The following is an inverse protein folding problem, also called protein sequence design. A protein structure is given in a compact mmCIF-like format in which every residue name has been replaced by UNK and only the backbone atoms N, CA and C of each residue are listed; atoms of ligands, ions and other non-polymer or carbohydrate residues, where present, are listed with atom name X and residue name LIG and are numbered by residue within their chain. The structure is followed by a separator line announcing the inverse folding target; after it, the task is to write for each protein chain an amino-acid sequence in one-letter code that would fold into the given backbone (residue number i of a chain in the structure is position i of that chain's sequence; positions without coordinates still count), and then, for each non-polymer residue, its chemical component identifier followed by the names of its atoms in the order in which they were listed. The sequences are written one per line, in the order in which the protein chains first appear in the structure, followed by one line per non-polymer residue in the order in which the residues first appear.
data_IF_631292510631
#
_entry.id   IF_631292510631
#
_cell.length_a   1.000
_cell.length_b   1.000
_cell.length_c   1.000
_cell.angle_alpha   90.00
_cell.angle_beta   90.00
_cell.angle_gamma   90.00
#
_symmetry.space_group_name_H-M   'P 1'
#
loop_
_entity.id
_entity.type
_entity.pdbx_description
1 polymer ?
#
# COMPACT_ATOMS: atom_id res chain seq x y z
N UNK A 1 -1.69 7.65 16.22
CA UNK A 1 -1.96 7.74 14.63
C UNK A 1 -2.76 7.63 14.28
N UNK A 2 -3.27 8.12 12.76
CA UNK A 2 -5.01 7.86 12.61
C UNK A 2 -4.84 7.30 11.85
N UNK A 3 -5.80 6.24 12.00
CA UNK A 3 -5.98 4.91 11.24
C UNK A 3 -7.26 4.78 10.80
N UNK A 4 -8.76 5.36 9.92
CA UNK A 4 -9.57 5.83 9.64
C UNK A 4 -10.01 4.43 9.32
N UNK A 5 -11.32 4.63 9.26
CA UNK A 5 -12.32 3.35 8.78
C UNK A 5 -12.28 3.39 7.39
N UNK A 6 -12.00 4.21 6.59
CA UNK A 6 -11.72 4.27 5.09
C UNK A 6 -10.48 3.33 4.84
N UNK A 7 -9.30 3.34 5.63
CA UNK A 7 -7.97 3.09 5.56
C UNK A 7 -8.45 1.72 5.83
N UNK A 8 -8.99 1.06 6.82
CA UNK A 8 -9.39 -0.38 7.01
C UNK A 8 -10.03 -0.67 6.16
N UNK A 9 -11.01 0.03 5.41
CA UNK A 9 -11.76 -0.81 4.06
C UNK A 9 -10.83 -0.72 3.17
N UNK A 10 -10.18 0.13 2.63
CA UNK A 10 -8.96 -0.17 1.99
C UNK A 10 -8.49 -1.94 1.88
N UNK A 11 -7.47 -1.84 3.04
CA UNK A 11 -7.15 -2.76 3.38
C UNK A 11 -7.98 -4.20 3.19
N UNK A 12 -9.51 -4.39 3.81
CA UNK A 12 -9.92 -5.13 3.47
C UNK A 12 -10.70 -5.49 1.90
N UNK A 13 -10.62 -4.66 1.29
CA UNK A 13 -10.90 -5.22 -0.25
C UNK A 13 -9.19 -5.52 -1.02
N UNK A 14 -8.21 -4.85 -0.36
CA UNK A 14 -7.06 -5.97 -0.94
C UNK A 14 -7.40 -7.01 -0.40
N UNK A 15 -7.15 -7.81 0.57
CA UNK A 15 -7.31 -8.87 1.42
C UNK A 15 -8.38 -9.84 0.41
N UNK A 16 -9.45 -9.38 0.47
CA UNK A 16 -10.35 -9.76 -0.96
C UNK A 16 -9.62 -10.34 -2.26
N UNK A 17 -8.89 -8.98 -2.79
CA UNK A 17 -8.31 -9.12 -3.85
C UNK A 17 -7.36 -10.47 -4.05
N UNK A 18 -6.52 -10.38 -2.90
CA UNK A 18 -5.20 -11.63 -2.79
C UNK A 18 -6.00 -12.75 -2.32
N UNK A 19 -7.61 -13.15 -1.96
CA UNK A 19 -7.60 -14.21 -1.67
C UNK A 19 -8.21 -14.82 -3.49
N UNK A 20 -8.54 -13.75 -3.60
CA UNK A 20 -8.93 -14.35 -5.55
C UNK A 20 -7.79 -14.97 -6.27
N UNK A 21 -6.47 -13.98 -5.54
CA UNK A 21 -5.56 -14.42 -6.46
C UNK A 21 -5.26 -16.10 -6.11
N UNK A 22 -5.43 -16.48 -4.72
CA UNK A 22 -5.20 -17.82 -4.18
C UNK A 22 -5.98 -18.81 -5.41
N UNK A 23 -7.12 -18.48 -5.26
CA UNK A 23 -8.09 -18.98 -5.98
C UNK A 23 -7.96 -19.08 -7.34
N UNK A 24 -7.22 -18.27 -7.64
CA UNK A 24 -7.03 -18.37 -9.49
C UNK A 24 -6.03 -19.34 -9.45
N UNK A 25 -4.76 -19.47 -8.33
CA UNK A 25 -3.56 -20.19 -8.76
C UNK A 25 -4.18 -21.79 -8.67
N UNK A 26 -5.18 -21.92 -7.56
CA UNK A 26 -5.96 -23.18 -7.02
C UNK A 26 -6.38 -23.84 -8.51
N UNK A 27 -7.19 -22.49 -9.30
CA UNK A 27 -7.51 -23.20 -10.45
C UNK A 27 -6.73 -23.27 -11.79
N UNK A 28 -5.48 -23.01 -11.27
CA UNK A 28 -4.42 -23.20 -12.51
C UNK A 28 -4.87 -21.81 -13.61
N UNK A 29 -5.16 -20.85 -13.51
CA UNK A 29 -5.29 -19.71 -13.89
C UNK A 29 -4.09 -19.54 -14.88
N UNK A 30 -3.72 -18.83 -16.04
CA UNK A 30 -2.92 -18.12 -16.85
C UNK A 30 -2.40 -17.28 -15.96
N UNK A 31 -0.67 -17.56 -16.08
CA UNK A 31 0.15 -16.91 -15.70
C UNK A 31 0.01 -14.86 -15.60
N UNK A 32 -0.61 -14.88 -16.54
CA UNK A 32 -0.79 -13.58 -17.21
C UNK A 32 -2.04 -12.70 -16.30
N UNK A 33 -3.22 -13.49 -16.26
CA UNK A 33 -4.10 -13.24 -15.23
C UNK A 33 -3.74 -13.25 -13.94
N UNK A 34 -2.75 -13.75 -13.28
CA UNK A 34 -2.91 -14.02 -11.95
C UNK A 34 -1.61 -12.52 -11.93
N UNK A 35 -0.80 -12.70 -12.71
CA UNK A 35 0.26 -11.65 -12.84
C UNK A 35 -0.53 -9.96 -12.62
N UNK A 36 -1.60 -9.81 -13.37
CA UNK A 36 -2.43 -8.82 -13.57
C UNK A 36 -3.07 -8.52 -12.60
N UNK A 37 -3.63 -9.03 -11.61
CA UNK A 37 -4.37 -9.12 -10.54
C UNK A 37 -3.28 -9.05 -9.42
N UNK A 38 -2.52 -9.63 -9.52
CA UNK A 38 -0.95 -8.98 -8.68
C UNK A 38 -0.55 -7.45 -8.40
N UNK A 39 -0.80 -7.02 -9.33
CA UNK A 39 -0.12 -6.11 -10.32
C UNK A 39 -0.67 -5.15 -9.36
N UNK A 40 -2.33 -5.64 -10.07
CA UNK A 40 -3.85 -4.68 -9.32
C UNK A 40 -3.27 -4.00 -7.72
N UNK A 41 -3.11 -5.47 -7.36
CA UNK A 41 -3.46 -5.10 -5.72
C UNK A 41 -1.71 -4.84 -5.15
N UNK A 42 -0.72 -4.35 -5.73
CA UNK A 42 0.27 -3.66 -5.43
C UNK A 42 0.23 -2.40 -5.35
N UNK A 43 -0.39 -1.85 -6.20
CA UNK A 43 -0.83 -0.60 -6.82
C UNK A 43 -1.92 -0.18 -5.62
N UNK A 44 -3.26 -0.74 -5.38
CA UNK A 44 -3.88 -0.64 -4.37
C UNK A 44 -2.89 -0.34 -2.88
N UNK A 45 -2.10 -0.96 -3.02
CA UNK A 45 -1.46 -1.05 -1.36
C UNK A 45 -0.35 0.13 -1.36
N UNK A 46 0.38 0.47 -2.95
CA UNK A 46 1.29 1.60 -2.80
C UNK A 46 -0.07 2.63 -2.50
N UNK A 47 -0.97 2.98 -3.00
CA UNK A 47 -1.67 4.25 -2.78
C UNK A 47 -2.09 4.07 -1.05
N UNK A 48 -2.67 3.31 -0.70
CA UNK A 48 -2.88 3.27 0.93
C UNK A 48 -1.54 3.82 1.46
N UNK A 49 -0.78 3.18 0.99
CA UNK A 49 0.50 3.52 1.91
C UNK A 49 0.88 4.94 1.96
N UNK A 50 0.69 5.46 0.67
CA UNK A 50 0.57 7.14 0.17
C UNK A 50 -0.17 7.68 1.35
N UNK A 51 -1.48 7.38 1.15
CA UNK A 51 -2.65 8.24 2.04
C UNK A 51 -1.95 8.11 3.36
N UNK A 52 -2.05 6.96 3.89
CA UNK A 52 -1.21 6.85 5.35
C UNK A 52 -0.21 7.68 5.41
N UNK A 53 0.59 7.42 5.16
CA UNK A 53 1.84 8.63 5.41
C UNK A 53 1.43 10.00 5.42
N UNK A 54 0.90 10.18 3.75
CA UNK A 54 0.23 11.79 3.73
C UNK A 54 -0.36 12.16 5.31
N UNK A 55 -1.39 11.44 5.78
CA UNK A 55 -2.34 11.92 6.74
C UNK A 55 -1.53 11.89 8.30
N UNK A 56 -0.56 11.19 8.02
CA UNK A 56 0.47 10.77 9.38
C UNK A 56 1.22 11.50 9.46
N UNK A 57 1.99 12.18 8.78
CA UNK A 57 2.78 12.95 8.12
C UNK A 57 4.10 13.39 9.00
N UNK A 58 3.46 13.91 10.20
CA UNK A 58 4.46 14.32 11.32
C UNK A 58 4.81 13.54 12.36
N UNK A 59 3.77 12.44 12.77
CA UNK A 59 3.88 11.13 13.22
C UNK A 59 4.99 10.15 13.15
N UNK A 60 5.01 10.04 11.49
CA UNK A 60 5.23 9.15 10.70
C UNK A 60 7.19 9.74 10.33
N UNK A 61 7.60 11.24 10.01
CA UNK A 61 8.68 11.48 10.85
C UNK A 61 8.94 11.59 12.10
N UNK A 62 8.65 11.68 13.17
CA UNK A 62 8.96 11.49 14.20
C UNK A 62 9.67 10.03 14.62
N UNK A 63 8.70 9.46 14.28
CA UNK A 63 9.19 7.52 14.18
C UNK A 63 10.29 7.40 13.93
N UNK A 64 10.45 7.92 12.46
CA UNK A 64 11.62 7.42 11.68
C UNK A 64 12.78 8.09 12.24
N UNK A 65 12.82 9.64 12.59
CA UNK A 65 14.24 9.99 13.60
C UNK A 65 14.12 9.20 14.95
N UNK A 66 13.09 9.12 15.49
CA UNK A 66 13.49 7.94 16.68
C UNK A 66 14.42 6.69 16.14
N UNK A 67 13.93 6.24 15.16
CA UNK A 67 14.32 4.98 14.56
C UNK A 67 15.77 5.13 14.11
N UNK A 68 15.83 6.49 14.05
CA UNK A 68 17.41 6.68 13.42
C UNK A 68 17.09 6.56 11.87
N UNK A 69 16.13 6.85 11.32
CA UNK A 69 15.68 7.12 9.63
C UNK A 69 16.26 8.64 9.14
N UNK A 70 16.11 8.63 7.96
CA UNK A 70 16.53 10.24 7.82
C UNK A 70 14.58 10.34 7.35
N UNK A 71 14.61 11.56 7.62
CA UNK A 71 12.96 12.00 7.61
C UNK A 71 12.86 12.86 6.17
N UNK A 72 13.90 13.39 5.70
CA UNK A 72 14.17 13.40 3.96
C UNK A 72 13.89 12.55 3.30
N UNK A 73 14.15 10.81 3.58
CA UNK A 73 14.06 9.76 2.94
C UNK A 73 12.49 9.11 2.98
N UNK A 74 12.15 9.55 4.26
CA UNK A 74 10.68 9.03 4.53
C UNK A 74 9.90 9.94 3.40
N UNK A 75 9.89 11.34 3.53
CA UNK A 75 9.63 12.13 2.38
C UNK A 75 9.27 12.48 1.32
N UNK A 76 10.62 11.61 0.77
CA UNK A 76 10.97 11.22 -0.89
C UNK A 76 10.26 10.36 -1.30
N UNK A 77 10.14 9.20 -0.12
CA UNK A 77 9.72 7.88 -0.56
C UNK A 77 7.98 8.25 -0.37
N UNK A 78 7.55 9.11 0.31
CA UNK A 78 5.82 9.18 0.44
C UNK A 78 5.61 10.04 -0.79
N UNK A 79 6.30 11.15 -0.97
CA UNK A 79 6.21 11.55 -2.67
C UNK A 79 6.41 11.20 -3.49
N UNK A 80 6.74 9.76 -3.89
CA UNK A 80 7.06 9.02 -4.53
C UNK A 80 5.67 7.67 -5.05
N UNK A 81 5.47 7.52 -3.43
CA UNK A 81 4.46 6.80 -3.42
C UNK A 81 2.92 7.40 -4.09
N UNK A 82 3.12 8.73 -3.84
CA UNK A 82 1.48 9.27 -4.06
C UNK A 82 1.41 9.92 -5.58
N UNK A 83 2.52 10.03 -6.37
CA UNK A 83 3.30 10.23 -7.75
C UNK A 83 2.41 8.78 -8.83
N UNK A 84 3.24 8.20 -7.91
CA UNK A 84 2.98 6.64 -8.72
C UNK A 84 1.69 6.05 -8.53
N UNK A 85 0.63 6.65 -7.56
CA UNK A 85 -0.94 6.65 -7.50
C UNK A 85 -1.72 6.74 -8.53
N UNK A 86 -1.22 7.87 -9.07
CA UNK A 86 -1.83 8.83 -10.14
C UNK A 86 -2.31 7.77 -11.26
#
# INVERSE_FOLDING_TARGET
MNYDKKMINRINRIQGQLNGVIKMMEEEKDCKDVITQISASKSSIQRLMGIIISENLIECVKTAEDNGESSEELINEAVNLLVKSK
#
